data_IF_993174788898
#
_entry.id   IF_993174788898
#
_cell.length_a   1.000
_cell.length_b   1.000
_cell.length_c   1.000
_cell.angle_alpha   90.00
_cell.angle_beta   90.00
_cell.angle_gamma   90.00
#
_symmetry.space_group_name_H-M   'P 1'
#
loop_
_entity.id
_entity.type
_entity.pdbx_description
1 polymer ?
#
# COMPACT_ATOMS: atom_id res chain seq x y z
N UNK A 1 27.03 -9.38 -0.40
CA UNK A 1 27.08 -8.63 0.75
C UNK A 1 25.45 -8.09 1.13
N UNK A 2 25.21 -8.60 2.19
CA UNK A 2 23.60 -8.42 2.80
C UNK A 2 23.91 -7.07 3.47
N UNK A 3 23.50 -6.07 2.99
CA UNK A 3 22.84 -4.51 3.27
C UNK A 3 21.89 -4.65 4.21
N UNK A 4 21.18 -5.77 4.42
CA UNK A 4 19.61 -5.50 4.97
C UNK A 4 19.53 -6.56 6.31
N UNK A 5 19.14 -6.38 7.47
CA UNK A 5 18.95 -7.32 8.19
C UNK A 5 17.45 -7.93 7.99
N UNK A 6 17.36 -9.05 8.05
CA UNK A 6 15.95 -9.49 7.90
C UNK A 6 15.06 -9.46 8.88
N UNK A 7 14.01 -9.04 8.77
CA UNK A 7 12.88 -8.70 9.92
C UNK A 7 11.23 -9.50 9.46
N UNK A 8 10.54 -10.14 10.55
CA UNK A 8 9.22 -10.65 10.32
C UNK A 8 8.61 -9.71 10.81
N UNK A 9 7.29 -8.54 10.23
CA UNK A 9 7.20 -7.85 10.69
C UNK A 9 5.43 -8.13 11.01
N UNK A 10 4.59 -8.08 12.36
CA UNK A 10 3.52 -8.47 12.30
C UNK A 10 2.42 -7.16 12.02
N UNK A 11 2.28 -7.30 10.41
CA UNK A 11 0.80 -6.06 10.13
C UNK A 11 -0.37 -5.76 10.42
N UNK A 12 -0.50 -7.17 11.00
CA UNK A 12 -2.13 -7.83 11.10
C UNK A 12 -2.77 -6.32 11.88
N UNK A 13 -4.03 -6.11 11.55
CA UNK A 13 -4.73 -4.68 12.27
C UNK A 13 -3.75 -3.86 11.71
N UNK A 14 -2.80 -3.31 11.65
CA UNK A 14 -1.92 -2.27 11.43
C UNK A 14 -2.33 -1.22 10.31
N UNK A 15 -2.07 -0.28 10.12
CA UNK A 15 -2.53 0.90 9.45
C UNK A 15 -0.91 0.77 8.04
N UNK A 16 -1.19 1.07 7.15
CA UNK A 16 -0.16 0.59 6.17
C UNK A 16 -0.50 1.19 4.76
N UNK A 17 0.32 2.29 4.71
CA UNK A 17 0.32 3.76 3.48
C UNK A 17 1.19 2.80 2.44
N UNK A 18 0.25 2.88 1.17
CA UNK A 18 1.00 2.42 -0.37
C UNK A 18 1.12 3.57 -1.02
N UNK A 19 2.17 4.48 -1.61
CA UNK A 19 1.88 5.69 -2.50
C UNK A 19 2.58 4.89 -3.64
N UNK A 20 1.84 5.77 -4.64
CA UNK A 20 1.51 5.44 -6.09
C UNK A 20 0.76 4.46 -6.57
N UNK A 21 0.44 4.66 -7.52
CA UNK A 21 -1.01 3.83 -8.41
C UNK A 21 -1.18 2.64 -9.48
N UNK A 22 0.10 2.31 -9.94
CA UNK A 22 1.16 1.90 -10.80
C UNK A 22 0.62 -0.07 -10.15
N UNK A 23 1.01 -0.82 -11.09
CA UNK A 23 0.80 -2.41 -10.96
C UNK A 23 1.56 -3.05 -9.53
N UNK A 24 2.83 -1.94 -9.73
CA UNK A 24 3.64 -2.26 -8.28
C UNK A 24 2.90 -1.85 -6.79
N UNK A 25 2.58 -0.78 -6.78
CA UNK A 25 1.25 -0.32 -5.92
C UNK A 25 0.52 -1.36 -5.43
N UNK A 26 -0.09 -1.99 -6.60
CA UNK A 26 -1.54 -3.15 -6.62
C UNK A 26 -0.70 -4.06 -5.55
N UNK A 27 0.39 -4.50 -5.94
CA UNK A 27 1.10 -5.97 -5.99
C UNK A 27 1.70 -5.76 -4.55
N UNK A 28 2.03 -4.71 -4.05
CA UNK A 28 2.24 -4.70 -2.50
C UNK A 28 0.51 -4.11 -2.21
N UNK A 29 0.12 -3.36 -1.93
CA UNK A 29 -0.99 -3.29 -1.22
C UNK A 29 -1.89 -4.64 -1.16
N UNK A 30 -1.74 -5.47 -1.99
CA UNK A 30 -2.69 -6.60 -1.95
C UNK A 30 -1.09 -7.70 -1.08
N UNK A 31 -0.09 -7.88 -1.36
CA UNK A 31 0.62 -8.67 0.07
C UNK A 31 0.57 -7.78 1.43
N UNK A 32 0.27 -6.58 1.81
CA UNK A 32 -0.12 -5.96 2.79
C UNK A 32 -1.08 -6.20 3.28
N UNK A 33 -2.56 -6.58 2.55
CA UNK A 33 -3.51 -7.00 2.83
C UNK A 33 -4.08 -8.22 3.48
N UNK A 34 -3.52 -9.28 2.30
CA UNK A 34 -3.64 -10.71 3.01
C UNK A 34 -2.79 -10.57 3.82
N UNK A 35 -1.91 -10.04 4.40
CA UNK A 35 -0.95 -10.30 5.51
C UNK A 35 -1.96 -9.76 6.73
N UNK A 36 -3.34 -8.94 6.34
CA UNK A 36 -4.17 -8.74 7.62
C UNK A 36 -3.98 -7.38 7.90
N UNK A 37 -2.98 -6.54 7.26
CA UNK A 37 -2.67 -5.18 7.08
C UNK A 37 -4.07 -3.66 7.12
N UNK A 38 -4.48 -3.13 7.46
CA UNK A 38 -5.58 -1.91 7.06
C UNK A 38 -4.80 -0.82 6.30
N UNK A 39 -4.80 -1.66 4.75
CA UNK A 39 -3.72 -0.46 3.94
C UNK A 39 -4.72 0.63 3.25
N UNK A 40 -4.11 1.40 3.06
CA UNK A 40 -4.45 2.75 2.22
C UNK A 40 -3.17 3.25 1.11
N UNK A 41 -3.98 3.27 -0.45
CA UNK A 41 -3.20 3.22 -1.48
C UNK A 41 -3.79 4.99 -2.02
N UNK A 42 -2.01 5.82 -1.79
CA UNK A 42 -2.44 7.28 -2.18
C UNK A 42 -1.95 7.40 -3.62
N UNK A 43 -2.85 8.11 -4.63
CA UNK A 43 -2.06 8.12 -5.87
C UNK A 43 -2.98 9.51 -6.55
N UNK A 44 -2.93 10.02 -7.31
CA UNK A 44 -3.15 11.22 -8.48
C UNK A 44 -4.43 9.96 -8.97
N UNK A 45 -3.93 8.90 -9.77
CA UNK A 45 -4.01 8.09 -10.70
C UNK A 45 -4.22 6.83 -10.11
N UNK A 46 -4.82 5.89 -10.52
CA UNK A 46 -4.57 3.92 -10.22
C UNK A 46 -4.83 3.43 -11.56
N UNK A 47 -4.04 2.46 -11.80
CA UNK A 47 -4.68 1.16 -12.25
C UNK A 47 -5.25 1.09 -12.87
N UNK A 48 -6.03 0.26 -13.54
CA UNK A 48 -7.61 -0.71 -13.46
C UNK A 48 -7.44 -1.57 -12.25
N UNK A 49 -6.40 -2.78 -12.16
CA UNK A 49 -6.27 -3.56 -11.23
C UNK A 49 -6.38 -2.89 -9.65
N UNK A 50 -5.79 -1.74 -9.41
CA UNK A 50 -5.95 -1.44 -8.23
C UNK A 50 -7.60 -0.87 -7.66
N UNK A 51 -8.45 -0.36 -8.59
CA UNK A 51 -9.77 0.22 -8.93
C UNK A 51 -10.81 -1.19 -8.63
N UNK A 52 -10.01 -2.09 -8.85
CA UNK A 52 -11.15 -3.67 -8.85
C UNK A 52 -10.35 -4.53 -7.90
N UNK A 53 -9.42 -3.62 -6.76
CA UNK A 53 -8.87 -4.36 -5.82
C UNK A 53 -9.73 -4.32 -4.79
N UNK A 54 -10.41 -5.66 -3.90
CA UNK A 54 -11.55 -5.01 -2.31
C UNK A 54 -10.23 -5.48 -1.17
N UNK A 55 -11.01 -4.59 -0.43
CA UNK A 55 -9.83 -4.29 1.15
C UNK A 55 -8.79 -3.74 1.02
N UNK A 56 -8.95 -2.39 0.00
CA UNK A 56 -7.77 -1.69 0.34
C UNK A 56 -8.69 -0.31 0.13
N UNK A 57 -8.05 0.71 0.77
CA UNK A 57 -8.59 2.03 0.63
C UNK A 57 -8.04 2.88 -0.25
N UNK A 58 -8.62 3.33 -1.59
CA UNK A 58 -7.95 4.27 -2.30
C UNK A 58 -8.11 5.82 -2.01
N UNK A 59 -6.87 6.58 -1.99
CA UNK A 59 -6.96 8.04 -1.85
C UNK A 59 -6.45 8.82 -3.16
N UNK A 60 -7.56 9.63 -3.66
CA UNK A 60 -6.92 9.94 -5.11
C UNK A 60 -6.81 11.40 -4.76
N UNK A 61 -4.92 11.48 -4.36
CA UNK A 61 -4.57 12.85 -4.05
C UNK A 61 -2.59 12.45 -4.55
N UNK A 62 -1.70 13.65 -4.29
CA UNK A 62 -0.34 13.60 -4.48
C UNK A 62 -0.18 13.31 -2.82
N UNK A 63 0.60 12.33 -2.63
CA UNK A 63 1.74 12.38 -1.41
C UNK A 63 2.21 13.65 -1.17
N UNK A 64 2.31 14.26 0.24
CA UNK A 64 3.04 15.44 0.62
C UNK A 64 3.18 15.56 2.15
N UNK A 65 4.11 16.23 2.47
CA UNK A 65 4.71 15.90 4.05
C UNK A 65 3.46 16.84 4.87
N UNK A 66 2.78 17.69 4.45
CA UNK A 66 1.33 18.10 4.94
C UNK A 66 -0.15 17.45 5.32
N UNK A 67 -0.14 16.15 4.94
CA UNK A 67 -1.43 15.56 5.27
C UNK A 67 -1.25 14.11 5.06
N UNK A 68 -0.92 13.80 6.77
CA UNK A 68 -1.45 12.58 7.72
C UNK A 68 -1.27 12.86 9.10
#
# INVERSE_FOLDING_TARGET
>A
MAKYYPILLDVRGRKCVVVGGGEVARRKARSLRDAGARVTVVSPQFCRGLRSERGVKLVKQRYGSAAL
#
